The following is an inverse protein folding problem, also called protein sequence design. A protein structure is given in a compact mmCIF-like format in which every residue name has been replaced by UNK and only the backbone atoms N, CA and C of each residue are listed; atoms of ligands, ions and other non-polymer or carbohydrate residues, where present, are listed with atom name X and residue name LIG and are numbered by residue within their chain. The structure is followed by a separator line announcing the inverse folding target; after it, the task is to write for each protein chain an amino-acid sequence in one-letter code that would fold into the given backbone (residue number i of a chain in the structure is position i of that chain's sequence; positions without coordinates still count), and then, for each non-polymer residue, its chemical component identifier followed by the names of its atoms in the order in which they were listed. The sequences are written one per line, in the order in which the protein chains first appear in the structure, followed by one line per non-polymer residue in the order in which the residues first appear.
data_IF_762779330608
#
_entry.id   IF_762779330608
#
_cell.length_a   1.000
_cell.length_b   1.000
_cell.length_c   1.000
_cell.angle_alpha   90.00
_cell.angle_beta   90.00
_cell.angle_gamma   90.00
#
_symmetry.space_group_name_H-M   'P 1'
#
loop_
_entity.id
_entity.type
_entity.pdbx_description
1 polymer ?
#
# COMPACT_ATOMS: atom_id res chain seq x y z
N UNK A 1 -5.27 -3.18 5.96
CA UNK A 1 -4.28 -1.90 5.66
C UNK A 1 -4.86 -0.58 6.11
N UNK A 2 -3.88 0.36 5.97
CA UNK A 2 -4.67 1.59 6.29
C UNK A 2 -4.49 2.65 5.02
N UNK A 3 -4.86 3.53 4.41
CA UNK A 3 -4.67 4.28 3.46
C UNK A 3 -4.24 6.12 4.28
N UNK A 4 -3.15 6.04 4.00
CA UNK A 4 -2.51 7.59 4.51
C UNK A 4 -2.08 8.78 3.64
N UNK A 5 -2.48 9.71 3.86
CA UNK A 5 -1.88 11.00 3.04
C UNK A 5 -0.87 12.00 3.89
N UNK A 6 0.05 12.41 3.81
CA UNK A 6 1.09 13.13 3.92
C UNK A 6 1.00 14.55 3.16
N UNK A 7 0.48 15.48 3.85
CA UNK A 7 0.15 17.02 2.72
C UNK A 7 1.53 17.61 2.68
N UNK A 8 2.29 17.30 3.27
CA UNK A 8 3.36 18.40 4.01
C UNK A 8 4.71 17.66 3.17
N UNK A 9 4.61 18.92 2.12
CA UNK A 9 5.18 19.24 0.36
C UNK A 9 6.94 18.81 0.54
N UNK A 10 7.42 18.95 2.10
CA UNK A 10 9.24 18.65 2.04
C UNK A 10 9.42 18.03 3.59
N UNK A 11 8.10 17.68 3.58
CA UNK A 11 8.83 16.82 5.32
C UNK A 11 8.09 15.51 5.58
N UNK A 12 8.72 14.41 5.68
CA UNK A 12 8.53 13.12 5.83
C UNK A 12 9.45 12.73 7.29
N UNK A 13 8.91 11.29 7.54
CA UNK A 13 9.78 10.46 8.57
C UNK A 13 10.08 9.23 8.55
N UNK A 14 11.43 9.46 8.85
CA UNK A 14 11.91 7.63 8.13
C UNK A 14 11.34 6.65 9.27
N UNK A 15 11.28 6.69 10.27
CA UNK A 15 10.49 5.88 10.87
C UNK A 15 9.50 6.26 11.47
N UNK A 16 7.95 5.62 11.61
CA UNK A 16 6.83 6.00 12.41
C UNK A 16 6.43 4.61 12.75
N UNK A 17 6.19 4.72 13.99
CA UNK A 17 6.07 2.93 14.65
C UNK A 17 4.25 3.21 14.44
N UNK A 18 3.57 1.77 14.32
CA UNK A 18 1.87 1.84 13.89
C UNK A 18 1.54 0.61 14.94
N UNK A 19 0.54 1.06 14.94
CA UNK A 19 -0.65 0.25 15.33
C UNK A 19 -2.34 -0.36 14.71
N UNK A 20 -2.34 -1.51 14.52
CA UNK A 20 -3.76 -2.14 13.80
C UNK A 20 -4.39 -2.85 15.35
N UNK A 21 -5.20 -2.09 15.53
CA UNK A 21 -6.15 -3.08 16.37
C UNK A 21 -7.76 -3.36 16.05
N UNK A 22 -7.89 -4.86 15.98
CA UNK A 22 -9.12 -5.23 15.38
C UNK A 22 -9.94 -5.78 16.76
N UNK A 23 -11.09 -5.59 16.28
CA UNK A 23 -12.56 -5.77 17.24
C UNK A 23 -13.64 -6.39 16.52
N UNK A 24 -14.16 -7.51 17.50
CA UNK A 24 -15.13 -8.34 17.30
C UNK A 24 -16.59 -7.69 17.06
N UNK A 25 -17.62 -8.61 16.68
CA UNK A 25 -18.74 -7.94 16.88
C UNK A 25 -19.37 -7.56 17.99
N UNK A 26 -18.66 -7.78 19.46
CA UNK A 26 -19.14 -7.52 20.78
C UNK A 26 -17.87 -6.30 20.94
N UNK A 27 -17.49 -5.48 20.02
CA UNK A 27 -16.37 -4.55 20.50
C UNK A 27 -14.96 -5.13 21.40
N UNK A 28 -14.84 -6.17 21.35
CA UNK A 28 -13.57 -7.00 22.16
C UNK A 28 -12.37 -6.63 21.64
N UNK A 29 -11.33 -6.56 21.64
CA UNK A 29 -9.91 -6.54 21.15
C UNK A 29 -9.25 -8.01 20.54
N UNK A 30 -9.35 -8.39 19.79
CA UNK A 30 -9.27 -9.30 19.08
C UNK A 30 -7.46 -9.81 18.68
N UNK A 31 -7.09 -8.58 18.29
CA UNK A 31 -6.14 -8.56 17.90
C UNK A 31 -4.91 -7.29 17.63
N UNK A 32 -3.90 -7.46 17.98
CA UNK A 32 -3.22 -6.46 17.05
C UNK A 32 -2.02 -7.02 16.39
N UNK A 33 -1.75 -5.82 15.34
CA UNK A 33 -0.51 -5.62 14.98
C UNK A 33 0.51 -4.33 15.06
N UNK A 34 1.73 -4.57 15.38
CA UNK A 34 2.56 -3.64 15.52
C UNK A 34 3.77 -3.30 13.98
N UNK A 35 4.28 -2.68 13.64
CA UNK A 35 5.01 -2.00 12.14
C UNK A 35 5.69 -0.95 12.70
N UNK A 36 7.12 -0.48 11.95
CA UNK A 36 7.10 0.51 11.66
C UNK A 36 7.35 0.88 9.87
N UNK A 37 7.01 2.34 9.72
CA UNK A 37 6.76 2.45 8.38
C UNK A 37 7.89 3.58 8.12
N UNK A 38 8.06 4.45 6.87
CA UNK A 38 7.82 5.37 6.22
C UNK A 38 6.64 6.41 6.32
N UNK A 39 7.35 7.97 6.38
CA UNK A 39 6.41 8.73 6.18
C UNK A 39 6.61 9.60 5.22
N UNK A 40 6.36 9.27 3.60
CA UNK A 40 7.43 9.96 2.38
C UNK A 40 6.35 11.22 2.19
N UNK A 41 6.84 12.49 2.27
CA UNK A 41 6.44 13.56 2.12
C UNK A 41 5.60 13.94 0.57
N UNK A 42 4.61 14.51 0.83
CA UNK A 42 3.27 15.21 -0.17
C UNK A 42 2.74 13.57 -0.71
N UNK A 43 2.72 12.77 -0.50
CA UNK A 43 2.11 11.60 -1.02
C UNK A 43 0.97 10.68 -0.20
N UNK A 44 -0.02 10.27 -1.18
CA UNK A 44 -0.88 9.40 -0.71
C UNK A 44 0.04 8.08 -0.69
N UNK A 45 -0.56 6.75 0.58
CA UNK A 45 0.67 5.31 0.48
C UNK A 45 -0.37 4.32 1.62
N UNK A 46 -0.05 3.82 1.31
CA UNK A 46 -0.99 2.30 1.96
C UNK A 46 0.03 1.53 2.69
N UNK A 47 -0.16 1.77 4.30
CA UNK A 47 0.27 0.69 4.75
C UNK A 47 -0.79 -0.70 5.17
N UNK A 48 -0.06 -1.71 4.60
CA UNK A 48 -0.65 -3.23 4.47
C UNK A 48 -0.12 -3.83 5.13
N UNK A 49 -0.86 -4.98 6.18
CA UNK A 49 -0.45 -5.44 6.90
C UNK A 49 -1.04 -7.22 6.03
N UNK A 50 -0.41 -7.99 6.57
CA UNK A 50 -1.01 -9.55 5.80
C UNK A 50 -2.21 -9.97 7.09
N UNK A 51 -2.56 -10.82 6.08
CA UNK A 51 -4.34 -11.39 6.56
C UNK A 51 -3.62 -11.88 8.05
N UNK A 52 -4.52 -11.91 9.01
CA UNK A 52 -4.31 -12.42 10.35
C UNK A 52 -5.43 -13.18 10.59
N UNK A 53 -5.16 -14.80 11.50
CA UNK A 53 -6.01 -15.49 11.26
C UNK A 53 -6.56 -15.69 13.05
N UNK A 54 -8.40 -14.92 12.88
CA UNK A 54 -8.76 -15.11 14.26
C UNK A 54 -9.82 -16.10 14.51
N UNK A 55 -9.27 -16.95 14.08
CA UNK A 55 -9.97 -18.08 14.19
C UNK A 55 -11.58 -18.12 14.05
N UNK A 56 -12.26 -18.37 15.15
CA UNK A 56 -14.25 -18.18 14.41
C UNK A 56 -14.33 -16.55 15.23
N UNK A 57 -13.83 -16.18 15.68
CA UNK A 57 -14.33 -14.62 15.81
C UNK A 57 -14.63 -13.70 14.41
N UNK A 58 -15.73 -13.17 14.38
CA UNK A 58 -15.49 -12.20 13.33
C UNK A 58 -15.12 -10.74 13.76
N UNK A 59 -14.30 -10.37 12.57
CA UNK A 59 -14.26 -9.45 12.44
C UNK A 59 -15.00 -8.29 12.49
N UNK A 60 -15.42 -6.97 13.07
CA UNK A 60 -16.37 -6.17 13.14
C UNK A 60 -15.65 -4.37 12.69
N UNK A 61 -14.66 -4.77 13.41
CA UNK A 61 -13.89 -2.85 13.01
C UNK A 61 -12.43 -3.11 13.26
N UNK A 62 -12.02 -2.12 12.95
CA UNK A 62 -10.20 -2.18 12.22
C UNK A 62 -10.21 -0.72 12.94
N UNK A 63 -9.58 -0.74 13.86
CA UNK A 63 -9.24 0.87 13.97
C UNK A 63 -7.00 0.86 13.84
N UNK A 64 -6.46 2.22 13.36
CA UNK A 64 -5.41 2.09 12.91
C UNK A 64 -4.76 3.57 13.86
N UNK A 65 -3.36 3.10 14.16
CA UNK A 65 -3.04 4.62 14.76
C UNK A 65 -1.51 4.79 14.77
N UNK A 66 -0.95 5.75 14.47
CA UNK A 66 0.47 6.02 14.65
C UNK A 66 0.95 6.26 16.21
N UNK A 67 1.62 5.04 16.39
CA UNK A 67 2.48 5.06 17.67
C UNK A 67 3.61 5.97 18.25
N UNK A 68 3.87 6.87 19.23
CA UNK A 68 5.20 7.20 19.82
C UNK A 68 5.65 8.40 19.11
N UNK A 69 6.58 9.29 19.79
CA UNK A 69 6.59 10.61 18.81
C UNK A 69 7.42 10.31 17.32
N UNK A 70 7.38 11.28 16.75
CA UNK A 70 8.00 11.17 15.37
C UNK A 70 8.97 11.99 14.79
N UNK A 71 10.15 12.23 14.37
CA UNK A 71 11.05 13.14 14.33
C UNK A 71 10.63 13.38 12.59
N UNK A 72 10.20 14.47 12.36
CA UNK A 72 9.90 15.25 10.97
C UNK A 72 11.11 15.70 10.21
N UNK A 73 11.51 15.19 9.39
CA UNK A 73 12.97 15.26 8.84
C UNK A 73 12.19 16.13 7.34
N UNK A 74 13.03 17.62 6.91
CA UNK A 74 13.10 18.09 6.00
C UNK A 74 14.07 17.35 4.69
N UNK A 75 13.30 16.86 3.54
CA UNK A 75 13.91 16.13 2.33
C UNK A 75 13.29 17.30 1.21
N UNK A 76 14.44 17.42 0.46
CA UNK A 76 14.38 17.58 -0.89
C UNK A 76 13.19 17.09 -1.52
N UNK A 77 12.40 17.65 -2.45
CA UNK A 77 11.40 16.60 -3.04
C UNK A 77 12.19 15.18 -4.57
N UNK A 78 13.31 15.24 -4.42
CA UNK A 78 14.12 14.27 -5.29
C UNK A 78 13.29 13.08 -6.09
N UNK A 79 12.78 12.54 -5.07
CA UNK A 79 11.50 11.68 -5.14
C UNK A 79 10.40 11.66 -5.63
N UNK A 80 9.69 12.86 -5.76
CA UNK A 80 8.36 13.61 -6.14
C UNK A 80 8.81 13.91 -7.57
N UNK A 81 10.21 13.92 -8.04
CA UNK A 81 10.27 13.69 -9.79
C UNK A 81 10.28 12.97 -10.37
N UNK A 82 10.25 11.54 -9.39
CA UNK A 82 10.51 9.98 -10.31
C UNK A 82 9.17 10.07 -11.24
N UNK A 83 9.42 9.60 -12.28
CA UNK A 83 8.38 9.77 -13.69
C UNK A 83 7.77 8.10 -13.41
N UNK A 84 7.37 7.75 -12.40
CA UNK A 84 6.77 6.41 -12.18
C UNK A 84 5.17 6.68 -12.51
N UNK A 85 4.84 5.22 -13.54
CA UNK A 85 3.46 5.48 -14.00
C UNK A 85 2.80 4.15 -13.70
N UNK A 86 1.53 3.96 -13.68
CA UNK A 86 0.74 2.39 -13.41
C UNK A 86 0.09 2.46 -14.69
N UNK A 87 0.46 1.43 -15.72
CA UNK A 87 -0.15 1.33 -16.71
C UNK A 87 -1.43 0.14 -16.60
N UNK A 88 -2.04 -0.32 -18.06
CA UNK A 88 -2.23 -1.43 -18.52
C UNK A 88 -2.84 -2.38 -17.26
N UNK A 89 -3.32 -1.53 -16.04
CA UNK A 89 -4.67 -2.01 -15.10
C UNK A 89 -5.54 -3.04 -15.75
N UNK A 90 -5.78 -4.35 -15.27
CA UNK A 90 -6.38 -5.10 -15.79
C UNK A 90 -7.00 -6.10 -14.46
N UNK A 91 -8.16 -6.13 -14.24
CA UNK A 91 -8.52 -6.99 -12.96
C UNK A 91 -8.93 -8.08 -13.49
N UNK A 92 -8.55 -9.23 -13.14
CA UNK A 92 -8.85 -10.53 -13.29
C UNK A 92 -10.64 -11.04 -13.54
N UNK A 93 -11.59 -11.63 -14.41
CA UNK A 93 -12.47 -12.10 -14.76
C UNK A 93 -13.70 -13.08 -13.63
N UNK A 94 -12.20 -14.01 -13.56
CA UNK A 94 -12.61 -15.04 -12.41
C UNK A 94 -12.69 -14.73 -11.10
N UNK A 95 -14.35 -14.80 -10.56
CA UNK A 95 -14.36 -14.48 -8.88
C UNK A 95 -13.89 -15.24 -7.86
N UNK A 96 -13.37 -16.94 -8.78
CA UNK A 96 -13.13 -17.53 -7.56
C UNK A 96 -11.85 -17.66 -7.25
N UNK A 97 -11.14 -17.03 -8.15
CA UNK A 97 -9.48 -16.91 -7.98
C UNK A 97 -8.91 -15.61 -8.94
N UNK A 98 -9.57 -14.27 -7.60
CA UNK A 98 -9.28 -12.72 -8.10
C UNK A 98 -8.01 -12.74 -8.25
N UNK A 99 -7.61 -11.67 -10.02
CA UNK A 99 -6.55 -11.10 -9.66
C UNK A 99 -6.16 -9.56 -10.27
N UNK A 100 -5.42 -8.88 -10.31
CA UNK A 100 -5.08 -7.74 -10.88
C UNK A 100 -3.65 -7.86 -11.32
N UNK A 101 -3.70 -7.67 -12.56
CA UNK A 101 -2.11 -7.58 -13.41
C UNK A 101 -1.87 -5.68 -13.44
N UNK A 102 -0.81 -5.41 -13.47
CA UNK A 102 -0.50 -3.60 -13.56
C UNK A 102 1.20 -3.85 -14.23
N UNK A 103 1.36 -2.93 -14.84
CA UNK A 103 2.85 -2.65 -15.52
C UNK A 103 3.23 -1.24 -14.96
N UNK A 104 4.38 -1.61 -14.16
CA UNK A 104 4.81 0.05 -13.24
C UNK A 104 6.09 0.32 -14.82
N UNK A 105 6.02 1.57 -14.98
CA UNK A 105 6.77 2.06 -16.04
C UNK A 105 7.92 3.41 -15.50
N UNK A 106 9.32 3.08 -15.22
CA UNK A 106 9.86 3.59 -14.81
C UNK A 106 10.37 5.10 -16.28
N UNK A 107 10.17 6.28 -16.01
CA UNK A 107 10.28 7.21 -17.25
C UNK A 107 11.23 8.25 -16.49
N UNK A 108 11.74 7.83 -15.96
CA UNK A 108 12.74 8.47 -14.82
C UNK A 108 14.39 8.65 -15.59
N UNK A 109 15.35 8.85 -14.78
CA UNK A 109 16.66 9.01 -15.86
C UNK A 109 17.43 7.87 -14.39
N UNK A 110 16.85 7.83 -13.45
CA UNK A 110 16.96 6.90 -12.26
C UNK A 110 16.77 5.42 -12.32
N UNK A 111 17.33 4.89 -11.97
CA UNK A 111 17.21 3.05 -11.73
C UNK A 111 16.36 2.80 -10.23
N UNK A 112 15.38 2.61 -10.17
CA UNK A 112 14.83 2.00 -8.60
C UNK A 112 15.26 1.02 -8.21
N UNK A 113 15.98 0.76 -7.23
CA UNK A 113 16.73 0.14 -6.21
C UNK A 113 15.74 -1.18 -6.20
N UNK A 114 14.88 -0.72 -5.11
CA UNK A 114 13.47 -1.51 -4.58
C UNK A 114 12.48 -0.32 -4.57
N UNK A 115 11.05 -1.17 -4.35
CA UNK A 115 9.84 -1.01 -4.53
C UNK A 115 9.08 -1.28 -4.08
N UNK A 116 7.47 -1.15 -3.39
CA UNK A 116 6.12 -1.48 -3.00
C UNK A 116 5.61 -1.05 -3.79
N UNK A 117 4.58 -2.07 -4.25
CA UNK A 117 3.47 -2.14 -4.72
C UNK A 117 2.20 -2.25 -3.98
N UNK A 118 0.62 -1.92 -3.91
CA UNK A 118 -0.34 -2.05 -3.49
C UNK A 118 -0.94 -2.03 -4.06
N UNK A 119 -1.72 -2.62 -4.59
CA UNK A 119 -3.44 -2.54 -5.11
C UNK A 119 -4.37 -2.91 -4.16
N UNK A 120 -5.48 -1.47 -4.18
CA UNK A 120 -6.54 -1.77 -3.34
C UNK A 120 -7.85 -1.74 -4.53
N UNK A 121 -8.76 -2.90 -4.17
CA UNK A 121 -9.84 -3.06 -4.93
C UNK A 121 -11.48 -2.34 -3.91
N UNK A 122 -11.99 -1.39 -4.64
CA UNK A 122 -12.98 -1.28 -4.47
C UNK A 122 -14.75 -1.44 -5.19
N UNK A 123 -15.80 -1.14 -4.31
CA UNK A 123 -17.06 -1.67 -4.38
C UNK A 123 -17.55 -0.50 -5.16
N UNK A 124 -18.63 -0.63 -5.96
CA UNK A 124 -19.71 0.74 -6.33
C UNK A 124 -19.58 1.68 -5.15
N UNK A 125 -19.85 1.81 -3.90
CA UNK A 125 -19.40 2.48 -3.18
C UNK A 125 -18.19 3.01 -2.48
N UNK A 126 -17.22 3.18 -3.14
CA UNK A 126 -15.99 3.32 -2.81
C UNK A 126 -15.83 2.48 -1.75
N UNK A 127 -16.09 1.25 -1.20
CA UNK A 127 -15.55 0.84 -0.04
C UNK A 127 -14.42 0.11 -0.36
N UNK A 128 -13.30 -0.21 -0.08
CA UNK A 128 -12.06 -1.31 0.01
C UNK A 128 -12.89 -2.13 0.29
N UNK A 129 -13.23 -3.33 -0.45
CA UNK A 129 -13.40 -4.59 -0.24
C UNK A 129 -11.96 -5.49 -0.21
N UNK A 130 -10.98 -5.48 -0.98
CA UNK A 130 -9.60 -6.56 -0.94
C UNK A 130 -8.59 -5.31 -1.19
N UNK A 131 -7.45 -5.93 -0.61
CA UNK A 131 -5.58 -5.42 -1.08
C UNK A 131 -4.82 -6.28 -1.08
N UNK A 132 -3.52 -6.14 -1.70
CA UNK A 132 -2.42 -6.81 -1.95
C UNK A 132 -1.49 -6.33 -2.18
N UNK A 133 -0.11 -6.68 -1.32
CA UNK A 133 0.71 -5.95 -1.87
C UNK A 133 2.05 -6.66 -2.51
N UNK A 134 2.66 -6.32 -2.93
CA UNK A 134 4.20 -7.00 -3.83
C UNK A 134 5.18 -6.08 -3.64
N UNK A 135 6.74 -6.43 -3.62
CA UNK A 135 7.64 -6.15 -3.43
C UNK A 135 8.36 -6.53 -4.84
N UNK A 136 9.46 -5.20 -5.54
CA UNK A 136 9.84 -5.69 -6.59
C UNK A 136 11.27 -4.89 -6.49
N UNK A 137 12.40 -5.76 -6.60
CA UNK A 137 13.48 -5.26 -6.30
C UNK A 137 14.57 -4.95 -7.84
N UNK A 138 14.69 -3.52 -8.22
CA UNK A 138 14.96 -2.98 -9.55
C UNK A 138 14.16 -2.48 -10.77
N UNK A 139 14.29 -1.01 -11.28
CA UNK A 139 13.42 -1.29 -12.03
C UNK A 139 14.71 -0.23 -12.60
N UNK A 140 14.89 -0.50 -14.38
CA UNK A 140 15.79 0.42 -14.75
C UNK A 140 15.24 1.86 -14.92
N UNK A 141 16.19 2.76 -15.44
CA UNK A 141 16.13 3.36 -16.01
C UNK A 141 15.09 3.66 -17.96
N UNK A 142 14.10 4.07 -18.03
CA UNK A 142 12.84 3.54 -19.24
C UNK A 142 12.54 2.44 -19.37
N UNK A 143 12.93 1.66 -18.46
CA UNK A 143 12.37 0.64 -17.80
C UNK A 143 10.82 -0.04 -17.60
N UNK A 144 9.74 -1.17 -18.22
CA UNK A 144 8.33 -1.18 -17.45
C UNK A 144 8.85 -2.91 -17.07
N UNK A 145 8.12 -3.32 -15.86
CA UNK A 145 8.02 -4.21 -14.88
C UNK A 145 6.78 -4.51 -14.59
N UNK A 146 6.04 -5.42 -15.51
CA UNK A 146 4.48 -6.20 -14.91
C UNK A 146 4.81 -6.74 -13.42
N UNK A 147 3.57 -6.08 -12.51
CA UNK A 147 3.28 -6.29 -11.39
C UNK A 147 1.94 -7.35 -11.51
N UNK A 148 1.67 -8.86 -10.53
CA UNK A 148 0.86 -9.73 -10.60
C UNK A 148 -0.08 -9.61 -8.96
N UNK A 149 -0.60 -9.73 -8.74
CA UNK A 149 -1.65 -9.06 -7.54
C UNK A 149 -2.49 -10.22 -7.45
N UNK A 150 -2.77 -11.17 -6.46
CA UNK A 150 -3.99 -12.83 -7.04
C UNK A 150 -4.51 -12.53 -4.84
N UNK A 151 -5.72 -13.31 -4.96
CA UNK A 151 -6.28 -13.39 -3.51
C UNK A 151 -6.69 -14.63 -3.47
N UNK A 152 -6.15 -15.74 -2.08
CA UNK A 152 -6.36 -16.95 -1.95
C UNK A 152 -8.06 -17.19 -2.46
N UNK A 153 -9.18 -16.32 -1.79
CA UNK A 153 -10.91 -16.23 -1.65
C UNK A 153 -11.32 -15.84 -2.57
N UNK A 154 -12.15 -16.10 -2.90
CA UNK A 154 -13.22 -15.28 -3.88
C UNK A 154 -14.00 -14.05 -3.29
N UNK A 155 -14.03 -12.79 -3.99
CA UNK A 155 -14.84 -11.75 -3.39
C UNK A 155 -15.67 -11.45 -3.00
N UNK A 156 -16.56 -11.03 -2.14
CA UNK A 156 -17.61 -11.11 -1.72
C UNK A 156 -18.95 -9.95 -1.98
N UNK A 157 -17.80 -8.81 -3.10
CA UNK A 157 -18.32 -8.31 -3.78
C UNK A 157 -17.61 -8.38 -5.14
N UNK A 158 -18.35 -7.61 -6.77
CA UNK A 158 -17.45 -7.53 -7.35
C UNK A 158 -16.88 -5.81 -7.44
N UNK A 159 -15.65 -6.26 -7.50
CA UNK A 159 -15.03 -4.61 -7.62
C UNK A 159 -15.02 -4.01 -9.12
N UNK A 160 -15.47 -2.50 -8.96
CA UNK A 160 -15.64 -1.80 -9.74
C UNK A 160 -14.32 -0.71 -9.72
N UNK A 161 -13.70 0.01 -8.95
CA UNK A 161 -12.27 0.13 -9.38
C UNK A 161 -11.43 0.18 -8.32
N UNK A 162 -10.16 0.40 -8.83
CA UNK A 162 -8.98 -0.04 -7.80
C UNK A 162 -8.16 1.04 -7.84
N UNK A 163 -7.31 1.08 -6.95
CA UNK A 163 -5.85 2.22 -6.42
C UNK A 163 -4.76 1.08 -6.66
N UNK A 164 -3.56 1.54 -7.73
CA UNK A 164 -2.24 0.79 -7.39
C UNK A 164 -1.17 1.53 -6.97
N UNK A 165 -1.07 1.80 -5.70
CA UNK A 165 0.12 3.19 -5.40
C UNK A 165 1.53 2.49 -5.22
N UNK A 166 2.29 2.87 -5.76
CA UNK A 166 3.90 2.58 -5.23
C UNK A 166 4.41 3.36 -4.71
N UNK A 167 5.36 2.84 -3.65
CA UNK A 167 5.97 2.74 -2.26
C UNK A 167 7.36 2.86 -2.73
N UNK A 168 8.23 4.33 -2.33
CA UNK A 168 9.55 3.94 -2.69
C UNK A 168 9.71 4.68 -1.50
N UNK A 169 10.81 4.30 -0.71
CA UNK A 169 11.21 4.56 0.62
C UNK A 169 12.75 6.41 0.29
N UNK A 170 11.83 7.33 0.55
CA UNK A 170 12.90 8.20 0.20
C UNK A 170 14.28 8.85 0.69
N UNK A 171 14.07 7.44 1.80
CA UNK A 171 14.94 8.11 2.87
C UNK A 171 16.31 7.18 2.73
N UNK A 172 16.50 5.84 2.03
CA UNK A 172 16.85 4.97 2.30
C UNK A 172 17.48 4.82 0.47
N UNK A 173 16.80 4.96 -0.51
CA UNK A 173 17.00 5.30 -1.82
C UNK A 173 18.16 6.31 -2.64
N UNK A 174 18.71 5.79 -2.52
CA UNK A 174 20.13 6.29 -3.36
C UNK A 174 20.02 6.76 -5.05
N UNK A 175 19.74 7.63 -5.66
CA UNK A 175 19.76 7.94 -6.59
C UNK A 175 20.89 8.89 -7.29
#
# INVERSE_FOLDING_TARGET
MAYVENQNKNSGVIEANYEFRIYDTDNLLIGRRQGSTFIPPNKQFAIFEPRYDFGQSKVKSVSFEFTGPFTWIKKEPTINNLALFVNDITIGNDIKSPSLTATIKNESIYEIPSFEVVAILYDENHNAINASKTVKDGLRSNDSLPVFFTWPEAFTSTPVTEDVLISINPFTASF
#
